data_IF_734695857666
#
_entry.id   IF_734695857666
#
_cell.length_a   1.000
_cell.length_b   1.000
_cell.length_c   1.000
_cell.angle_alpha   90.00
_cell.angle_beta   90.00
_cell.angle_gamma   90.00
#
_symmetry.space_group_name_H-M   'P 1'
#
loop_
_entity.id
_entity.type
_entity.pdbx_description
1 polymer ?
#
# COMPACT_ATOMS: atom_id res chain seq x y z
N UNK A 1 -15.28 -10.05 17.37
CA UNK A 1 -16.02 -10.00 15.97
C UNK A 1 -16.01 -9.77 15.20
N UNK A 2 -16.13 -9.91 13.89
CA UNK A 2 -16.08 -10.24 12.32
C UNK A 2 -15.76 -9.04 11.96
N UNK A 3 -14.87 -9.18 11.48
CA UNK A 3 -14.47 -7.50 10.48
C UNK A 3 -14.98 -7.57 9.48
N UNK A 4 -15.99 -6.51 8.84
CA UNK A 4 -16.64 -6.55 7.67
C UNK A 4 -15.55 -6.39 6.68
N UNK A 5 -16.11 -7.00 5.74
CA UNK A 5 -15.44 -7.15 4.18
C UNK A 5 -15.36 -5.18 4.13
N UNK A 6 -14.08 -4.97 3.31
CA UNK A 6 -13.44 -3.74 2.84
C UNK A 6 -14.57 -3.44 1.00
N UNK A 7 -14.97 -2.91 0.88
CA UNK A 7 -15.84 -2.82 -0.38
C UNK A 7 -14.23 -1.99 -1.40
N UNK A 8 -13.72 -3.01 -2.26
CA UNK A 8 -12.51 -2.79 -3.14
C UNK A 8 -13.55 -2.36 -4.53
N UNK A 9 -13.52 -1.55 -5.46
CA UNK A 9 -14.45 -0.85 -6.44
C UNK A 9 -13.62 -0.27 -6.94
N UNK A 10 -13.47 -1.25 -8.49
CA UNK A 10 -13.00 -0.51 -9.43
C UNK A 10 -13.33 0.71 -10.16
N UNK A 11 -11.83 1.55 -10.03
CA UNK A 11 -12.02 2.77 -10.83
C UNK A 11 -11.94 3.94 -9.87
N UNK A 12 -12.48 3.44 -8.46
CA UNK A 12 -12.43 4.05 -7.37
C UNK A 12 -11.41 4.63 -6.20
N UNK A 13 -10.67 5.49 -6.15
CA UNK A 13 -9.44 5.73 -4.89
C UNK A 13 -9.46 5.55 -3.54
N UNK A 14 -8.89 4.60 -3.48
CA UNK A 14 -8.85 4.07 -1.88
C UNK A 14 -7.36 4.66 -1.49
N UNK A 15 -7.57 5.27 -0.09
CA UNK A 15 -6.38 5.26 0.74
C UNK A 15 -5.94 4.12 1.51
N UNK A 16 -5.14 3.55 1.73
CA UNK A 16 -4.76 2.19 2.11
C UNK A 16 -3.21 2.46 3.10
N UNK A 17 -3.64 2.23 3.93
CA UNK A 17 -2.86 2.38 5.32
C UNK A 17 -1.98 0.90 5.62
N UNK A 18 -1.27 0.64 5.64
CA UNK A 18 -0.11 -0.24 6.16
C UNK A 18 0.47 0.05 7.75
N UNK A 19 0.34 -0.66 8.73
CA UNK A 19 0.80 -0.77 10.03
C UNK A 19 1.97 -1.65 10.17
N UNK A 20 3.07 -1.39 10.78
CA UNK A 20 3.77 -2.28 11.08
C UNK A 20 2.65 -3.54 12.40
N UNK A 21 3.51 -4.73 12.84
CA UNK A 21 3.10 -5.28 13.84
C UNK A 21 3.12 -5.11 14.79
N UNK A 22 2.49 -4.69 15.69
CA UNK A 22 3.04 -4.22 16.77
C UNK A 22 3.03 -2.64 16.97
N UNK A 23 2.98 -1.77 15.59
CA UNK A 23 3.52 -0.23 15.17
C UNK A 23 4.81 -0.62 15.49
N UNK A 24 5.99 -1.44 15.80
CA UNK A 24 6.98 -1.83 15.30
C UNK A 24 7.44 -1.46 13.74
N UNK A 25 8.65 -1.02 13.54
CA UNK A 25 9.17 -0.69 12.35
C UNK A 25 9.25 -1.42 11.39
N UNK A 26 9.27 -1.14 10.36
CA UNK A 26 8.70 -1.59 8.87
C UNK A 26 10.08 -1.31 8.07
N UNK A 27 11.00 -0.58 8.26
CA UNK A 27 11.87 -0.08 7.93
C UNK A 27 12.87 0.25 8.33
N UNK A 28 13.98 -0.10 8.62
CA UNK A 28 15.16 -0.24 9.26
C UNK A 28 16.33 0.81 8.50
N UNK A 29 16.26 0.97 7.32
CA UNK A 29 16.75 2.05 6.69
C UNK A 29 16.42 2.11 5.41
N UNK A 30 16.79 2.98 4.56
CA UNK A 30 16.81 3.51 2.83
C UNK A 30 16.78 2.08 1.96
N UNK A 31 16.95 1.27 2.34
CA UNK A 31 17.53 0.06 1.71
C UNK A 31 15.71 -0.64 1.16
N UNK A 32 15.48 -0.89 2.82
CA UNK A 32 14.16 -1.46 3.08
C UNK A 32 13.16 -0.62 2.15
N UNK A 33 13.00 0.79 2.21
CA UNK A 33 12.29 2.05 1.21
C UNK A 33 12.64 1.58 0.22
N UNK A 34 13.64 1.25 -0.31
CA UNK A 34 13.68 1.20 -2.23
C UNK A 34 12.85 -0.72 -2.23
N UNK A 35 13.59 -1.44 -1.69
CA UNK A 35 12.99 -2.31 -1.80
C UNK A 35 11.45 -2.51 -2.09
N UNK A 36 10.97 -1.84 -0.88
CA UNK A 36 9.81 -1.38 -0.65
C UNK A 36 8.49 -1.11 -1.89
N UNK A 37 9.55 0.14 -2.82
CA UNK A 37 8.79 0.87 -3.67
C UNK A 37 9.09 -0.06 -5.25
N UNK A 38 10.36 -0.87 -4.80
CA UNK A 38 9.97 -1.92 -5.89
C UNK A 38 8.97 -2.85 -6.09
N UNK A 39 8.69 -3.27 -5.26
CA UNK A 39 7.68 -4.04 -4.96
C UNK A 39 6.74 -4.14 -5.40
N UNK A 40 6.14 -2.91 -5.12
CA UNK A 40 4.82 -1.65 -4.95
C UNK A 40 4.80 -1.03 -6.62
N UNK A 41 5.66 -1.19 -7.60
CA UNK A 41 5.53 -0.60 -8.57
C UNK A 41 5.28 -1.98 -9.77
N UNK A 42 5.91 -3.79 -9.00
CA UNK A 42 5.66 -4.80 -9.30
C UNK A 42 4.09 -5.20 -9.10
N UNK A 43 3.90 -4.82 -8.08
CA UNK A 43 2.82 -5.05 -7.67
C UNK A 43 1.22 -4.61 -8.23
N UNK A 44 1.83 -2.89 -8.56
CA UNK A 44 0.94 -2.10 -9.00
C UNK A 44 0.72 -2.77 -11.10
N UNK A 45 1.62 -2.55 -11.70
CA UNK A 45 1.65 -3.35 -12.50
C UNK A 45 0.80 -4.58 -12.61
N UNK A 46 1.55 -5.76 -11.76
CA UNK A 46 0.71 -6.70 -11.95
C UNK A 46 -0.64 -7.04 -11.79
N UNK A 47 -1.41 -6.03 -11.11
CA UNK A 47 -2.79 -5.81 -10.44
C UNK A 47 -3.38 -4.67 -10.97
N UNK A 48 -2.71 -4.48 -11.69
CA UNK A 48 -3.55 -2.81 -12.20
C UNK A 48 -3.85 -1.84 -11.67
N UNK A 49 -3.48 -1.59 -10.73
CA UNK A 49 -3.33 -0.80 -10.27
C UNK A 49 -2.77 0.88 -10.30
N UNK A 50 -2.74 2.18 -10.37
CA UNK A 50 -2.42 3.11 -10.32
C UNK A 50 -2.40 4.05 -8.81
N UNK A 51 -1.02 4.18 -9.03
CA UNK A 51 -0.63 4.99 -7.67
C UNK A 51 -0.41 6.79 -8.02
N UNK A 52 -1.31 7.25 -7.32
CA UNK A 52 -1.49 8.38 -7.00
C UNK A 52 -0.56 9.30 -6.18
N UNK A 53 -0.21 8.78 -5.26
CA UNK A 53 0.77 8.98 -3.75
C UNK A 53 0.90 8.09 -2.97
N UNK A 54 1.97 8.22 -2.43
CA UNK A 54 2.73 7.39 -1.38
C UNK A 54 3.39 8.07 -0.24
N UNK A 55 3.74 7.76 1.01
CA UNK A 55 4.69 8.10 1.89
C UNK A 55 4.95 7.03 2.56
N UNK A 56 6.29 6.66 3.03
CA UNK A 56 7.07 5.96 3.91
C UNK A 56 7.46 6.09 5.12
N UNK A 57 6.68 6.04 6.07
CA UNK A 57 6.69 6.20 7.43
C UNK A 57 7.69 5.10 8.46
N UNK A 58 8.81 5.26 9.40
CA UNK A 58 9.54 4.32 9.92
C UNK A 58 8.53 3.07 10.41
N UNK A 59 7.20 3.01 10.74
CA UNK A 59 6.41 2.14 10.85
C UNK A 59 4.77 2.13 10.38
N UNK A 60 4.83 2.62 9.53
CA UNK A 60 3.07 2.58 8.74
C UNK A 60 4.04 3.10 7.18
N UNK A 61 2.79 3.11 6.11
CA UNK A 61 2.77 3.04 5.12
C UNK A 61 1.62 3.79 4.30
N UNK A 62 1.04 4.92 3.85
CA UNK A 62 0.09 5.34 3.16
C UNK A 62 -0.20 5.29 1.75
N UNK A 63 -0.87 4.93 1.34
CA UNK A 63 -0.85 4.72 -0.22
C UNK A 63 -2.59 5.67 -0.94
N UNK A 64 -2.59 6.23 -2.08
CA UNK A 64 -3.21 6.61 -2.72
C UNK A 64 -3.46 5.99 -3.96
N UNK A 65 -4.61 5.00 -3.70
CA UNK A 65 -4.59 4.38 -5.01
C UNK A 65 -5.44 3.49 -6.11
N UNK A 66 -5.97 3.54 -6.90
CA UNK A 66 -6.57 3.77 -7.31
C UNK A 66 -6.70 1.68 -8.55
N UNK A 67 -7.66 0.86 -7.95
CA UNK A 67 -7.52 -0.34 -8.52
C UNK A 67 -8.53 -0.12 -10.09
N UNK A 68 -7.82 -0.62 -11.29
CA UNK A 68 -8.27 -1.02 -12.20
C UNK A 68 -9.75 -1.46 -12.03
N UNK A 69 -10.11 -2.30 -13.61
CA UNK A 69 -11.28 -2.76 -13.47
C UNK A 69 -11.64 -4.45 -13.62
N UNK A 70 -10.37 -4.95 -13.26
CA UNK A 70 -10.23 -6.59 -13.12
C UNK A 70 -10.12 -6.95 -11.84
#
# INVERSE_FOLDING_TARGET
>A
MARLRRLDLAGIPQHVIQRGNNRQACFFGDEDRHCYLNKLREASGKYDVAIHAYVLMTNHVHLLVTPGEE
#
